data_IF_251631378199
#
_entry.id   IF_251631378199
#
_cell.length_a   1.000
_cell.length_b   1.000
_cell.length_c   1.000
_cell.angle_alpha   90.00
_cell.angle_beta   90.00
_cell.angle_gamma   90.00
#
_symmetry.space_group_name_H-M   'P 1'
#
loop_
_entity.id
_entity.type
_entity.pdbx_description
1 polymer ?
#
# COMPACT_ATOMS: atom_id res chain seq x y z
N UNK A 1 -6.82 13.70 -49.90
CA UNK A 1 -6.27 12.34 -49.58
C UNK A 1 -6.18 12.28 -48.21
N UNK A 2 -5.88 10.86 -47.68
CA UNK A 2 -6.01 10.07 -46.56
C UNK A 2 -5.35 8.68 -46.75
N UNK A 3 -4.54 8.79 -45.51
CA UNK A 3 -3.49 7.61 -45.30
C UNK A 3 -3.84 7.19 -44.03
N UNK A 4 -3.53 5.86 -43.93
CA UNK A 4 -3.29 5.08 -42.49
C UNK A 4 -2.08 5.00 -41.99
N UNK A 5 -1.03 5.37 -40.87
CA UNK A 5 -0.19 4.69 -40.22
C UNK A 5 -0.24 4.45 -38.89
N UNK A 6 0.45 3.53 -38.99
CA UNK A 6 0.55 2.64 -37.26
C UNK A 6 1.86 2.80 -36.93
N UNK A 7 2.77 3.79 -36.90
CA UNK A 7 3.98 4.27 -36.17
C UNK A 7 4.28 5.46 -36.05
N UNK A 8 4.06 6.44 -34.68
CA UNK A 8 4.80 7.74 -34.95
C UNK A 8 6.33 8.04 -35.62
N UNK A 9 6.57 9.30 -36.92
CA UNK A 9 7.05 9.92 -37.18
C UNK A 9 6.87 10.30 -37.92
N UNK A 10 7.85 11.26 -38.97
CA UNK A 10 7.81 11.95 -39.98
C UNK A 10 7.68 11.57 -41.32
N UNK A 11 6.07 11.65 -41.70
CA UNK A 11 5.87 11.50 -43.00
C UNK A 11 5.50 12.65 -43.88
N UNK A 12 5.32 12.92 -45.19
CA UNK A 12 5.36 13.83 -46.30
C UNK A 12 4.28 13.25 -47.25
N UNK A 13 3.49 13.58 -47.58
CA UNK A 13 2.37 13.47 -48.61
C UNK A 13 2.78 14.54 -49.87
N UNK A 14 3.04 13.50 -50.52
CA UNK A 14 3.40 14.37 -52.31
C UNK A 14 2.21 13.71 -53.48
N UNK A 15 2.40 15.39 -53.91
CA UNK A 15 1.27 14.61 -55.10
C UNK A 15 1.96 14.70 -56.68
N UNK A 16 1.49 13.66 -57.20
CA UNK A 16 2.07 12.57 -58.31
C UNK A 16 1.29 13.37 -59.13
N UNK A 17 1.51 14.11 -60.44
CA UNK A 17 0.47 14.08 -61.75
C UNK A 17 1.17 13.42 -62.79
N UNK A 18 0.21 12.80 -63.47
CA UNK A 18 0.81 11.99 -64.26
C UNK A 18 -0.27 11.00 -65.36
N UNK A 19 0.43 10.73 -66.95
CA UNK A 19 -0.15 10.16 -67.81
C UNK A 19 0.17 8.01 -67.34
N UNK A 20 -1.04 7.36 -67.19
CA UNK A 20 -1.07 6.12 -67.08
C UNK A 20 -0.41 5.51 -68.61
N UNK A 21 -0.87 5.60 -69.74
CA UNK A 21 -0.20 5.54 -70.25
C UNK A 21 1.60 4.87 -70.54
N UNK A 22 1.86 6.07 -69.90
CA UNK A 22 3.43 6.66 -70.19
C UNK A 22 4.23 6.68 -68.64
N UNK A 23 3.61 6.29 -67.91
CA UNK A 23 4.08 6.13 -66.11
C UNK A 23 3.34 4.64 -66.02
N UNK A 24 3.68 3.96 -65.68
CA UNK A 24 3.35 2.40 -65.44
C UNK A 24 3.09 2.20 -63.54
N UNK A 25 2.80 2.49 -62.63
CA UNK A 25 2.52 2.39 -61.33
C UNK A 25 2.92 1.16 -60.87
N UNK A 26 3.35 0.23 -61.31
CA UNK A 26 3.72 -1.25 -61.41
C UNK A 26 4.66 -1.38 -60.63
N UNK A 27 5.26 -0.49 -60.73
CA UNK A 27 7.30 -0.59 -60.60
C UNK A 27 7.58 0.26 -59.26
N UNK A 28 5.97 0.47 -58.60
CA UNK A 28 6.67 0.68 -57.06
C UNK A 28 6.28 0.33 -55.73
N UNK A 29 7.47 -0.93 -55.05
CA UNK A 29 7.50 -1.73 -54.40
C UNK A 29 7.35 -0.98 -53.23
N UNK A 30 6.23 -1.27 -52.26
CA UNK A 30 5.61 -0.40 -50.84
C UNK A 30 7.01 -0.64 -50.00
N UNK A 31 7.59 0.43 -49.38
CA UNK A 31 8.44 0.29 -48.73
C UNK A 31 9.71 0.32 -49.30
N UNK A 32 10.07 0.00 -50.12
CA UNK A 32 11.16 0.19 -51.34
C UNK A 32 11.20 0.97 -52.01
N UNK A 33 10.60 1.38 -52.87
CA UNK A 33 10.43 2.33 -53.53
C UNK A 33 10.91 3.45 -53.21
N UNK A 34 11.55 4.41 -53.29
CA UNK A 34 11.53 5.95 -52.75
C UNK A 34 10.84 7.24 -53.84
N UNK A 35 10.24 8.21 -53.28
CA UNK A 35 10.30 9.34 -53.84
C UNK A 35 11.00 9.95 -54.98
N UNK A 36 12.29 9.87 -54.76
CA UNK A 36 13.76 10.12 -55.46
C UNK A 36 14.03 9.12 -56.84
N UNK A 37 13.78 7.91 -56.30
CA UNK A 37 13.41 6.91 -57.64
C UNK A 37 12.18 7.39 -58.42
N UNK A 38 11.23 7.74 -57.94
CA UNK A 38 10.09 8.11 -59.19
C UNK A 38 10.50 9.01 -59.62
N UNK A 39 11.27 10.64 -58.87
CA UNK A 39 11.57 11.97 -59.28
C UNK A 39 12.01 11.77 -60.60
N UNK A 40 13.12 10.59 -60.75
CA UNK A 40 14.41 10.31 -61.32
C UNK A 40 13.39 9.67 -62.93
N UNK A 41 12.66 9.29 -63.12
CA UNK A 41 11.92 8.80 -64.00
C UNK A 41 11.33 9.86 -64.74
N UNK A 42 10.79 10.54 -64.27
CA UNK A 42 10.28 12.21 -64.78
C UNK A 42 11.07 13.23 -65.37
N UNK A 43 10.62 13.91 -66.11
CA UNK A 43 11.30 15.04 -66.91
C UNK A 43 11.85 16.11 -65.81
N UNK A 44 10.88 16.20 -64.92
CA UNK A 44 11.32 17.18 -63.62
C UNK A 44 12.53 16.71 -63.30
N UNK A 45 12.96 14.95 -62.94
CA UNK A 45 14.22 14.71 -62.39
C UNK A 45 15.04 14.26 -63.24
N UNK A 46 14.68 14.48 -64.56
CA UNK A 46 15.78 14.69 -65.67
C UNK A 46 15.41 13.37 -66.15
N UNK A 47 14.64 12.27 -66.13
CA UNK A 47 13.78 11.08 -67.19
C UNK A 47 13.23 11.53 -68.25
N UNK A 48 12.43 10.82 -69.07
CA UNK A 48 12.03 11.04 -70.33
C UNK A 48 10.23 11.42 -69.93
N UNK A 49 9.54 10.85 -68.90
CA UNK A 49 8.69 10.46 -68.44
C UNK A 49 8.13 12.47 -68.46
N UNK A 50 6.71 12.48 -69.25
CA UNK A 50 6.12 13.66 -68.83
C UNK A 50 5.22 13.85 -67.65
N UNK A 51 5.61 14.12 -66.43
CA UNK A 51 5.06 13.71 -64.97
C UNK A 51 5.40 14.92 -64.32
N UNK A 52 4.72 15.43 -63.35
CA UNK A 52 5.12 16.74 -62.28
C UNK A 52 5.18 15.56 -60.73
N UNK A 53 6.03 15.93 -59.69
CA UNK A 53 5.76 15.40 -58.58
C UNK A 53 6.19 16.62 -57.76
N UNK A 54 4.92 16.89 -56.83
CA UNK A 54 5.54 17.79 -55.82
C UNK A 54 6.65 17.39 -54.49
N UNK A 55 7.82 17.78 -54.80
CA UNK A 55 9.25 17.45 -54.69
C UNK A 55 9.08 18.18 -52.81
N UNK A 56 8.54 18.68 -52.21
CA UNK A 56 8.82 19.27 -51.32
C UNK A 56 7.47 18.97 -50.16
N UNK A 57 6.41 18.56 -50.72
CA UNK A 57 5.40 18.01 -50.27
C UNK A 57 4.28 18.80 -48.73
N UNK A 58 3.74 18.13 -48.37
CA UNK A 58 2.74 18.39 -46.99
C UNK A 58 3.39 17.47 -45.87
N UNK A 59 4.38 17.84 -45.20
CA UNK A 59 4.98 17.39 -44.39
C UNK A 59 3.68 16.78 -43.07
N UNK A 60 3.83 15.83 -42.36
CA UNK A 60 2.69 15.41 -41.22
C UNK A 60 3.96 15.08 -40.34
N UNK A 61 3.79 14.86 -39.01
CA UNK A 61 4.13 14.85 -37.89
C UNK A 61 3.11 13.42 -37.08
N UNK A 62 2.89 12.04 -37.00
CA UNK A 62 2.27 11.65 -36.46
C UNK A 62 3.12 11.35 -35.43
N UNK A 63 2.63 11.86 -33.96
CA UNK A 63 3.29 11.71 -32.96
C UNK A 63 2.59 10.62 -31.69
N UNK A 64 3.51 9.71 -31.05
CA UNK A 64 2.88 8.78 -29.68
C UNK A 64 2.26 9.52 -29.29
N UNK A 65 0.90 8.84 -29.02
CA UNK A 65 0.20 9.27 -28.19
C UNK A 65 0.91 8.99 -26.58
N UNK A 66 1.19 9.99 -25.63
CA UNK A 66 1.64 10.12 -24.46
C UNK A 66 0.35 9.51 -23.68
N UNK A 67 0.96 8.56 -22.60
CA UNK A 67 -0.38 8.54 -21.66
C UNK A 67 -0.74 9.70 -20.92
N UNK A 68 -2.09 10.25 -20.52
CA UNK A 68 -1.91 11.15 -20.18
C UNK A 68 -2.97 10.69 -18.82
N UNK A 69 -2.75 9.19 -18.52
CA UNK A 69 -3.22 8.96 -17.66
C UNK A 69 -2.83 9.25 -16.34
N UNK A 70 -2.83 9.81 -15.23
CA UNK A 70 -2.94 10.16 -13.86
C UNK A 70 -3.30 9.87 -12.39
N UNK A 71 -2.80 8.85 -11.46
CA UNK A 71 -3.44 8.26 -10.51
C UNK A 71 -3.97 9.79 -9.66
N UNK A 72 -3.33 10.45 -9.39
CA UNK A 72 -3.15 11.89 -8.93
C UNK A 72 -2.33 11.21 -7.07
N UNK A 73 -2.61 11.91 -5.95
CA UNK A 73 -1.81 10.98 -4.77
C UNK A 73 -2.70 11.50 -3.50
N UNK A 74 -2.86 10.27 -2.83
CA UNK A 74 -3.57 9.93 -1.88
C UNK A 74 -2.93 9.93 -0.32
N UNK A 75 -3.64 10.78 0.64
CA UNK A 75 -3.58 10.79 1.46
C UNK A 75 -4.33 10.24 2.75
N UNK A 76 -4.20 9.87 4.01
CA UNK A 76 -5.43 9.67 5.06
C UNK A 76 -5.34 10.83 6.11
N UNK A 77 -6.56 11.48 6.10
CA UNK A 77 -6.51 12.06 7.11
C UNK A 77 -7.21 12.02 8.10
N UNK A 78 -7.10 10.48 8.65
CA UNK A 78 -7.42 9.57 9.61
C UNK A 78 -6.99 8.67 10.03
N UNK A 79 -5.49 8.57 9.73
CA UNK A 79 -4.35 7.32 9.10
C UNK A 79 -4.26 6.51 10.55
N UNK A 80 -4.78 6.66 11.80
CA UNK A 80 -4.93 5.54 12.78
C UNK A 80 -6.51 5.24 13.41
N UNK A 81 -7.10 4.54 13.07
CA UNK A 81 -8.48 4.08 13.33
C UNK A 81 -8.39 2.76 14.56
N UNK A 82 -9.33 2.34 15.09
CA UNK A 82 -9.64 2.04 16.41
C UNK A 82 -10.99 0.74 14.99
N UNK A 83 -10.32 -0.35 15.77
CA UNK A 83 -12.11 -1.46 15.23
C UNK A 83 -13.00 -1.26 16.63
N UNK A 84 -14.37 -1.26 16.15
CA UNK A 84 -15.43 -0.94 16.79
C UNK A 84 -15.78 -1.69 16.86
N UNK A 85 -16.13 -3.21 17.53
CA UNK A 85 -16.97 -4.02 17.40
C UNK A 85 -16.45 -5.36 16.49
N UNK A 86 -15.28 -4.94 16.46
CA UNK A 86 -14.69 -5.80 15.40
C UNK A 86 -14.18 -5.46 14.25
N UNK A 87 -14.98 -4.18 13.62
CA UNK A 87 -14.57 -3.96 12.34
C UNK A 87 -14.26 -2.10 12.57
N UNK A 88 -13.54 -1.95 11.57
CA UNK A 88 -12.87 -0.04 11.41
C UNK A 88 -12.87 0.43 9.96
N UNK A 89 -14.20 1.43 9.60
CA UNK A 89 -13.54 2.27 8.47
C UNK A 89 -12.70 3.28 8.17
N UNK A 90 -11.59 2.70 7.33
CA UNK A 90 -10.72 3.30 6.91
C UNK A 90 -10.86 3.97 5.41
N UNK A 91 -10.67 5.33 5.28
CA UNK A 91 -10.52 6.32 4.57
C UNK A 91 -9.23 7.34 3.75
N UNK A 92 -9.25 7.74 2.31
CA UNK A 92 -8.05 7.98 1.94
C UNK A 92 -8.82 9.58 1.13
N UNK A 93 -8.28 10.53 1.10
CA UNK A 93 -8.14 11.75 0.65
C UNK A 93 -7.42 11.77 -0.37
N UNK A 94 -7.94 12.43 -2.07
CA UNK A 94 -6.88 13.04 -2.52
C UNK A 94 -5.54 14.15 -2.44
N UNK A 95 -4.79 14.36 -2.36
CA UNK A 95 -3.82 15.57 -2.36
C UNK A 95 -3.70 15.90 -4.01
N UNK A 96 -2.92 15.44 -4.83
CA UNK A 96 -3.36 15.72 -5.79
C UNK A 96 -4.28 14.73 -6.93
N UNK A 97 -5.13 15.65 -7.36
CA UNK A 97 -6.34 14.81 -8.32
C UNK A 97 -6.07 13.72 -9.38
N UNK A 98 -6.84 13.51 -9.68
CA UNK A 98 -6.17 12.33 -11.06
C UNK A 98 -6.98 13.34 -12.51
N UNK A 99 -5.70 12.54 -13.02
CA UNK A 99 -6.30 13.26 -14.66
C UNK A 99 -7.09 11.84 -15.36
N UNK A 100 -8.19 11.93 -15.85
CA UNK A 100 -8.73 10.81 -16.34
C UNK A 100 -8.99 11.31 -17.74
N UNK A 101 -8.29 10.59 -18.77
CA UNK A 101 -8.61 10.78 -20.06
C UNK A 101 -10.01 10.31 -20.69
N UNK A 102 -10.32 10.52 -21.63
CA UNK A 102 -11.35 9.77 -22.17
C UNK A 102 -11.87 8.54 -22.24
N UNK A 103 -12.76 7.76 -22.23
CA UNK A 103 -12.55 6.04 -22.21
C UNK A 103 -11.91 5.60 -20.87
N UNK A 104 -11.24 6.20 -19.77
CA UNK A 104 -10.56 5.53 -18.52
C UNK A 104 -11.52 5.86 -17.30
N UNK A 105 -11.32 4.97 -16.37
CA UNK A 105 -12.02 4.40 -15.02
C UNK A 105 -11.12 5.06 -14.27
N UNK A 106 -11.66 5.49 -12.65
CA UNK A 106 -10.79 5.29 -11.70
C UNK A 106 -11.47 4.61 -10.48
N UNK A 107 -10.37 3.38 -10.05
CA UNK A 107 -11.05 3.04 -9.15
C UNK A 107 -9.87 2.78 -7.74
N UNK A 108 -10.54 2.27 -6.46
CA UNK A 108 -9.41 2.67 -5.35
C UNK A 108 -9.53 1.58 -4.88
N UNK A 109 -8.16 0.95 -4.66
CA UNK A 109 -7.26 -0.40 -4.34
C UNK A 109 -6.81 -0.46 -3.10
N UNK A 110 -7.71 -0.92 -2.00
CA UNK A 110 -6.71 -1.26 -0.94
C UNK A 110 -6.05 -2.46 -0.70
N UNK A 111 -4.97 -2.25 -0.15
CA UNK A 111 -3.80 -3.22 0.14
C UNK A 111 -3.36 -3.32 1.42
N UNK A 112 -2.70 -4.50 1.81
CA UNK A 112 -1.58 -4.50 3.22
C UNK A 112 -0.58 -4.22 2.42
N UNK A 113 0.33 -3.24 3.37
CA UNK A 113 1.01 -2.08 3.54
C UNK A 113 2.08 -2.57 2.93
N UNK A 114 2.86 -3.49 4.37
CA UNK A 114 3.86 -4.21 3.66
C UNK A 114 4.37 -5.09 2.10
N UNK A 115 3.25 -5.88 2.15
CA UNK A 115 3.49 -6.64 0.90
C UNK A 115 2.49 -5.90 -0.46
N UNK A 116 1.94 -5.37 -0.09
CA UNK A 116 0.95 -4.41 -1.27
C UNK A 116 0.02 -5.63 -1.56
N UNK A 117 -0.11 -6.71 -0.83
CA UNK A 117 -0.99 -7.31 -1.47
C UNK A 117 -2.28 -7.03 -1.04
N UNK A 118 -3.23 -7.19 -2.47
CA UNK A 118 -4.40 -6.34 -2.63
C UNK A 118 -5.31 -7.33 -2.09
N UNK A 119 -6.38 -6.50 -1.06
CA UNK A 119 -7.36 -7.27 -0.19
C UNK A 119 -8.62 -6.54 -0.60
N UNK A 120 -9.31 -5.68 -1.39
CA UNK A 120 -10.19 -5.13 -1.75
C UNK A 120 -10.20 -3.99 -3.19
N UNK A 121 -11.02 -4.15 -3.83
CA UNK A 121 -11.20 -2.47 -4.69
C UNK A 121 -12.76 -2.06 -4.23
N UNK A 122 -12.74 -0.05 -4.74
CA UNK A 122 -14.01 0.19 -4.29
C UNK A 122 -14.22 1.43 -5.45
N UNK A 123 -15.05 2.06 -6.04
CA UNK A 123 -15.21 2.96 -6.17
C UNK A 123 -15.41 4.22 -5.95
N UNK A 124 -15.17 4.35 -4.95
CA UNK A 124 -14.69 4.99 -3.04
C UNK A 124 -13.99 4.86 -2.78
N UNK A 125 -13.09 5.56 -2.02
CA UNK A 125 -11.66 5.35 -1.14
C UNK A 125 -12.35 4.84 -0.09
N UNK A 126 -12.73 4.32 0.84
CA UNK A 126 -13.75 4.21 1.60
C UNK A 126 -13.48 2.47 2.17
N UNK A 127 -13.37 1.96 2.89
CA UNK A 127 -13.09 0.90 2.75
C UNK A 127 -13.36 -0.07 4.42
N UNK A 128 -14.22 -1.05 4.67
CA UNK A 128 -14.48 -2.18 5.96
C UNK A 128 -13.36 -2.46 6.19
N UNK A 129 -12.82 -2.89 7.05
CA UNK A 129 -12.09 -4.12 7.40
C UNK A 129 -12.01 -4.68 8.88
N UNK A 130 -12.15 -5.90 9.30
CA UNK A 130 -11.78 -6.57 10.70
C UNK A 130 -10.92 -6.93 11.03
N UNK A 131 -9.82 -6.99 10.18
CA UNK A 131 -8.76 -7.37 10.92
C UNK A 131 -7.73 -6.00 11.33
N UNK A 132 -6.80 -6.37 12.39
CA UNK A 132 -5.84 -4.61 12.91
C UNK A 132 -4.61 -5.35 11.65
N UNK A 133 -3.89 -3.72 11.44
CA UNK A 133 -2.73 -4.21 10.69
C UNK A 133 -2.40 -2.79 9.77
N UNK A 134 -1.40 -2.61 8.86
CA UNK A 134 -1.03 -1.41 7.84
C UNK A 134 -1.94 -1.55 6.65
N UNK A 135 -2.45 -1.01 6.35
CA UNK A 135 -3.38 -0.57 5.08
C UNK A 135 -2.75 0.43 4.35
N UNK A 136 -3.14 0.45 3.14
CA UNK A 136 -2.83 1.54 2.01
C UNK A 136 -3.94 1.29 1.09
N UNK A 137 -4.40 2.38 0.58
CA UNK A 137 -5.24 2.79 -0.24
C UNK A 137 -4.79 3.65 -1.43
N UNK A 138 -5.03 3.27 -2.85
CA UNK A 138 -4.29 3.58 -3.64
C UNK A 138 -5.66 3.65 -4.74
N UNK A 139 -4.83 4.94 -5.92
CA UNK A 139 -6.00 5.25 -6.79
C UNK A 139 -4.98 4.83 -7.95
N UNK A 140 -5.97 4.13 -8.43
CA UNK A 140 -5.90 3.78 -10.26
C UNK A 140 -6.86 4.56 -11.31
N UNK A 141 -5.80 4.80 -11.92
CA UNK A 141 -7.04 5.42 -12.97
C UNK A 141 -6.14 4.34 -14.34
N UNK A 142 -7.02 3.51 -15.22
CA UNK A 142 -6.95 2.83 -15.96
C UNK A 142 -8.01 2.82 -17.09
N UNK A 143 -7.61 2.39 -18.40
CA UNK A 143 -8.81 1.65 -19.24
C UNK A 143 -9.45 0.57 -19.46
N UNK A 144 -10.56 0.08 -18.90
CA UNK A 144 -11.23 -1.35 -18.97
C UNK A 144 -10.85 -2.03 -20.47
N UNK A 145 -10.42 -1.29 -21.71
CA UNK A 145 -10.55 -1.86 -22.88
C UNK A 145 -8.82 -2.40 -22.77
N UNK A 146 -7.83 -1.82 -22.08
CA UNK A 146 -6.94 -2.27 -22.43
C UNK A 146 -5.77 -3.22 -20.90
N UNK A 147 -6.73 -2.59 -19.74
CA UNK A 147 -6.38 -3.40 -18.58
C UNK A 147 -7.18 -4.19 -18.18
N UNK A 148 -7.22 -6.03 -18.18
CA UNK A 148 -8.06 -6.33 -17.28
C UNK A 148 -7.59 -6.48 -16.08
N UNK A 149 -8.91 -6.54 -15.09
CA UNK A 149 -8.77 -6.77 -14.05
C UNK A 149 -9.38 -7.49 -13.15
N UNK A 150 -9.71 -8.34 -14.32
CA UNK A 150 -10.26 -10.13 -13.59
C UNK A 150 -9.25 -10.75 -13.21
N UNK A 151 -7.86 -10.87 -13.80
CA UNK A 151 -6.87 -11.40 -13.14
C UNK A 151 -6.29 -10.97 -11.51
N UNK A 152 -6.81 -9.79 -11.43
CA UNK A 152 -6.92 -9.44 -9.83
C UNK A 152 -7.65 -10.46 -8.89
N UNK A 153 -6.52 -11.71 -8.06
CA UNK A 153 -7.29 -12.18 -6.78
C UNK A 153 -7.10 -11.46 -6.13
N UNK A 154 -7.93 -11.03 -5.26
CA UNK A 154 -7.71 -10.46 -3.24
C UNK A 154 -7.32 -11.62 -2.86
N UNK A 155 -6.05 -11.12 -1.91
CA UNK A 155 -5.60 -11.67 -0.93
C UNK A 155 -4.46 -12.21 -1.68
N UNK A 156 -3.98 -12.33 -2.83
CA UNK A 156 -2.82 -13.04 -3.77
C UNK A 156 -2.18 -12.35 -4.60
N UNK A 157 -3.07 -11.56 -5.33
CA UNK A 157 -2.07 -10.83 -6.12
C UNK A 157 -1.91 -9.55 -5.37
N UNK A 158 -0.19 -8.81 -5.92
CA UNK A 158 -0.12 -7.49 -5.33
C UNK A 158 -0.26 -6.72 -6.42
N UNK A 159 -0.21 -5.12 -5.47
CA UNK A 159 0.55 -4.07 -6.06
C UNK A 159 1.29 -3.95 -7.43
N UNK A 160 2.27 -4.86 -6.93
CA UNK A 160 3.66 -4.86 -7.60
C UNK A 160 3.34 -5.77 -9.25
N UNK A 161 2.55 -6.74 -9.11
CA UNK A 161 2.01 -7.32 -10.24
C UNK A 161 1.38 -6.92 -10.98
N UNK A 162 0.44 -5.88 -10.07
CA UNK A 162 -0.74 -4.97 -11.31
C UNK A 162 0.33 -3.76 -11.51
N UNK A 163 1.72 -3.33 -11.57
CA UNK A 163 2.84 -2.14 -11.97
C UNK A 163 3.39 -2.87 -13.13
N UNK A 164 3.71 -4.17 -12.58
CA UNK A 164 4.66 -4.85 -13.62
C UNK A 164 3.46 -5.43 -14.79
N UNK A 165 2.23 -5.73 -14.50
CA UNK A 165 1.76 -6.09 -15.77
C UNK A 165 1.57 -4.42 -17.00
N UNK A 166 1.05 -3.55 -16.30
CA UNK A 166 1.21 -2.12 -16.81
C UNK A 166 2.61 -2.16 -17.56
N UNK A 167 3.87 -1.75 -16.80
CA UNK A 167 4.88 -1.55 -17.74
C UNK A 167 5.11 -2.42 -18.40
N UNK A 168 5.24 -3.95 -18.41
CA UNK A 168 5.49 -4.78 -19.32
C UNK A 168 5.12 -5.01 -20.78
N UNK A 169 3.47 -4.48 -20.62
CA UNK A 169 2.87 -4.26 -21.88
C UNK A 169 2.87 -3.08 -22.74
N UNK A 170 3.23 -2.12 -21.88
CA UNK A 170 3.16 -0.89 -22.48
C UNK A 170 1.45 -0.07 -22.22
N UNK A 171 0.74 -0.70 -21.09
CA UNK A 171 -0.66 -0.20 -21.32
C UNK A 171 -0.69 1.19 -20.29
N UNK A 172 -1.21 2.44 -21.02
CA UNK A 172 -1.95 2.66 -20.69
C UNK A 172 -2.90 2.93 -19.60
N UNK A 173 -1.92 2.73 -18.16
CA UNK A 173 -2.64 3.07 -17.14
C UNK A 173 -1.18 4.09 -15.88
N UNK A 174 -2.71 4.11 -14.36
CA UNK A 174 -1.57 4.98 -13.85
C UNK A 174 -2.08 4.59 -12.27
N UNK A 175 -1.20 3.92 -11.53
CA UNK A 175 -1.07 3.72 -9.72
C UNK A 175 -0.90 4.58 -9.03
N UNK A 176 -1.24 5.19 -8.14
CA UNK A 176 -0.66 5.73 -6.80
C UNK A 176 0.26 4.93 -6.14
N UNK A 177 1.32 4.34 -6.07
CA UNK A 177 2.71 3.63 -5.63
C UNK A 177 3.19 3.60 -3.89
N UNK A 178 2.52 5.07 -3.83
CA UNK A 178 2.86 5.35 -2.60
C UNK A 178 1.62 5.07 -1.40
N UNK A 179 0.21 5.36 -2.07
CA UNK A 179 -0.59 5.19 -1.55
C UNK A 179 -0.81 6.13 0.10
N UNK A 180 -2.47 6.36 0.65
CA UNK A 180 -2.35 6.29 1.56
C UNK A 180 -2.47 5.38 2.44
N UNK A 181 -1.76 5.77 3.28
CA UNK A 181 -1.21 5.12 4.70
C UNK A 181 -2.64 4.96 5.85
N UNK A 182 -2.76 3.79 6.50
CA UNK A 182 -3.77 3.46 7.45
C UNK A 182 -3.63 2.60 8.71
N UNK A 183 -3.20 2.75 9.69
CA UNK A 183 -3.09 1.73 10.72
C UNK A 183 -4.57 1.28 11.65
N UNK A 184 -4.43 0.36 11.74
CA UNK A 184 -5.95 -0.06 12.42
C UNK A 184 -5.35 -0.94 13.71
N UNK A 185 -6.04 -0.26 14.87
CA UNK A 185 -5.81 -1.03 15.94
C UNK A 185 -6.97 -1.57 16.70
N UNK A 186 -6.71 -3.00 17.05
CA UNK A 186 -7.70 -3.92 17.92
C UNK A 186 -7.59 -3.92 19.07
N UNK A 187 -6.75 -3.11 20.18
CA UNK A 187 -7.04 -3.34 21.74
C UNK A 187 -7.43 -1.62 21.97
N UNK A 188 -8.77 -1.94 23.20
CA UNK A 188 -8.93 -0.83 23.41
C UNK A 188 -7.99 0.08 24.62
N UNK A 189 -7.33 -0.78 25.40
CA UNK A 189 -5.94 -0.20 25.82
C UNK A 189 -4.76 0.74 24.82
N UNK A 190 -4.91 -0.20 23.68
CA UNK A 190 -3.40 0.36 22.67
C UNK A 190 -4.06 1.75 21.85
N UNK A 191 -5.82 1.50 21.29
CA UNK A 191 -6.50 2.52 20.79
C UNK A 191 -6.58 3.37 21.71
N UNK A 192 -6.83 3.80 22.97
CA UNK A 192 -6.71 4.34 23.96
C UNK A 192 -5.54 5.10 24.38
N UNK A 193 -3.97 4.57 24.19
CA UNK A 193 -3.24 5.45 24.72
C UNK A 193 -2.95 5.89 22.84
N UNK A 194 -3.13 5.53 21.76
CA UNK A 194 -2.83 6.34 20.42
C UNK A 194 -3.48 7.36 20.87
N UNK A 195 -5.07 7.56 21.19
CA UNK A 195 -6.13 8.55 20.88
C UNK A 195 -5.47 9.37 22.36
N UNK A 196 -4.67 9.35 23.57
CA UNK A 196 -4.62 10.06 24.77
C UNK A 196 -3.50 10.56 24.21
N UNK A 197 -2.64 10.06 23.94
CA UNK A 197 -1.13 10.77 23.73
C UNK A 197 -0.99 11.98 22.12
N UNK A 198 -2.03 11.20 20.97
CA UNK A 198 -1.62 12.06 20.27
C UNK A 198 -2.81 13.08 19.84
N UNK A 199 -4.16 13.23 20.55
CA UNK A 199 -4.77 14.18 20.98
C UNK A 199 -4.50 15.78 21.15
N UNK A 200 -3.46 15.79 22.36
CA UNK A 200 -2.74 16.84 22.65
C UNK A 200 -2.72 18.04 22.13
N UNK A 201 -2.15 18.43 20.59
CA UNK A 201 -1.67 19.51 19.97
C UNK A 201 -1.54 19.32 18.64
N UNK A 202 -1.64 18.29 17.63
CA UNK A 202 -1.69 18.35 16.51
C UNK A 202 -2.57 17.67 15.40
N UNK A 203 -2.84 16.46 15.76
CA UNK A 203 -3.80 15.59 14.88
C UNK A 203 -2.57 14.66 14.62
N UNK A 204 -2.53 13.37 14.31
CA UNK A 204 -1.96 12.51 13.97
C UNK A 204 -1.37 12.52 12.35
N UNK A 205 -0.83 13.02 11.92
CA UNK A 205 -0.54 13.35 10.57
C UNK A 205 0.03 12.10 9.74
N UNK A 206 -0.31 12.28 8.50
CA UNK A 206 -0.16 10.48 7.83
C UNK A 206 1.43 10.21 7.71
N UNK A 207 2.04 10.74 8.48
CA UNK A 207 3.88 11.21 8.19
C UNK A 207 4.43 10.00 9.42
N UNK A 208 3.58 10.20 10.23
CA UNK A 208 4.14 9.13 11.93
C UNK A 208 3.83 7.40 11.37
N UNK A 209 2.63 7.53 10.60
CA UNK A 209 2.45 6.11 10.20
C UNK A 209 3.12 5.97 9.07
N UNK A 210 3.20 6.72 8.60
CA UNK A 210 4.71 5.95 7.56
C UNK A 210 5.84 6.05 7.80
N UNK A 211 6.79 6.69 8.94
CA UNK A 211 7.49 6.30 9.59
C UNK A 211 7.47 4.80 10.37
N UNK A 212 6.51 4.39 10.70
CA UNK A 212 6.14 3.11 11.39
C UNK A 212 6.45 1.81 9.80
N UNK A 213 6.09 2.22 8.70
CA UNK A 213 6.15 1.19 7.66
C UNK A 213 7.78 1.09 7.45
N UNK A 214 8.70 2.70 7.72
CA UNK A 214 10.50 2.55 7.18
C UNK A 214 10.45 1.76 8.23
N UNK A 215 10.17 1.33 9.29
CA UNK A 215 11.20 1.13 10.68
C UNK A 215 11.01 -0.25 10.75
N UNK A 216 9.44 -1.20 10.60
CA UNK A 216 9.02 -2.34 10.96
C UNK A 216 8.95 -2.80 9.16
N UNK A 217 8.91 -4.23 9.87
CA UNK A 217 8.60 -5.40 8.40
C UNK A 217 7.15 -5.48 8.51
N UNK A 218 6.43 -5.63 9.44
CA UNK A 218 5.30 -6.19 9.28
C UNK A 218 4.11 -5.18 10.99
N UNK A 219 3.01 -5.41 10.52
CA UNK A 219 2.03 -5.15 11.82
C UNK A 219 2.76 -5.72 13.01
N UNK A 220 3.51 -7.05 13.08
CA UNK A 220 3.28 -7.98 14.29
C UNK A 220 4.59 -7.57 14.84
N UNK A 221 5.54 -6.60 14.37
CA UNK A 221 7.02 -6.59 14.53
C UNK A 221 6.72 -5.48 15.59
N UNK A 222 6.03 -4.33 14.80
CA UNK A 222 5.54 -3.26 15.30
C UNK A 222 4.84 -3.26 16.56
N UNK A 223 3.69 -3.90 16.56
CA UNK A 223 3.23 -4.12 17.62
C UNK A 223 3.93 -4.80 18.73
N UNK A 224 4.88 -5.61 18.95
CA UNK A 224 5.77 -6.07 19.81
C UNK A 224 6.94 -5.30 20.31
N UNK A 225 7.53 -4.81 19.53
CA UNK A 225 8.20 -3.41 19.88
C UNK A 225 7.46 -2.56 20.66
N UNK A 226 5.80 -1.76 20.28
CA UNK A 226 5.21 -0.79 20.74
C UNK A 226 4.85 -1.28 22.42
N UNK A 227 4.55 -2.80 22.73
CA UNK A 227 4.09 -3.22 23.29
C UNK A 227 5.22 -3.26 24.56
N UNK A 228 6.51 -3.31 23.99
CA UNK A 228 7.56 -3.54 24.71
C UNK A 228 7.89 -2.39 25.87
N UNK A 229 8.13 -1.46 24.90
CA UNK A 229 8.47 -0.16 25.34
C UNK A 229 7.39 0.83 26.08
N UNK A 230 5.99 0.19 25.96
CA UNK A 230 4.42 0.92 26.36
C UNK A 230 4.04 0.15 27.66
N UNK A 231 4.51 -0.76 27.70
CA UNK A 231 3.56 -1.49 28.83
C UNK A 231 3.85 -0.98 29.95
N UNK A 232 2.61 -1.09 30.85
CA UNK A 232 2.69 -0.38 32.01
C UNK A 232 1.74 -2.07 32.91
N UNK A 233 2.79 -1.98 34.17
CA UNK A 233 2.38 -3.10 34.87
C UNK A 233 2.09 -2.61 36.38
N UNK A 234 1.16 -2.15 37.53
CA UNK A 234 0.98 -2.27 38.76
C UNK A 234 1.42 -3.25 39.23
N UNK A 235 1.58 -3.14 40.72
CA UNK A 235 1.78 -4.41 41.55
C UNK A 235 1.89 -4.00 43.27
N UNK A 236 0.96 -3.85 44.02
CA UNK A 236 0.37 -3.73 44.83
C UNK A 236 -0.36 -4.10 45.81
N UNK A 237 0.21 -4.01 47.41
CA UNK A 237 1.02 -3.06 48.37
C UNK A 237 2.00 -4.12 47.75
N UNK A 238 3.23 -3.42 47.77
CA UNK A 238 4.55 -3.79 47.74
C UNK A 238 5.20 -2.59 49.16
N UNK A 239 5.40 -3.49 49.95
CA UNK A 239 5.90 -4.62 50.53
C UNK A 239 3.83 -5.46 50.66
N UNK A 240 3.94 -6.38 50.35
CA UNK A 240 3.11 -7.54 49.89
C UNK A 240 2.77 -8.07 51.67
N UNK A 241 1.51 -8.25 52.21
CA UNK A 241 1.50 -9.41 53.21
C UNK A 241 0.66 -10.41 53.28
N UNK A 242 -0.25 -10.64 52.17
CA UNK A 242 -0.97 -11.16 52.16
C UNK A 242 -1.74 -11.73 51.00
N UNK A 243 -2.00 -10.42 49.87
CA UNK A 243 -2.53 -10.50 48.43
C UNK A 243 -1.85 -9.49 47.78
N UNK A 244 -1.29 -9.34 46.44
CA UNK A 244 -0.55 -8.76 45.82
C UNK A 244 -1.53 -8.40 44.39
N UNK A 245 -2.46 -7.67 44.58
CA UNK A 245 -2.92 -7.04 43.04
C UNK A 245 -1.51 -6.51 41.95
N UNK A 246 -2.26 -6.87 41.15
CA UNK A 246 -1.69 -6.78 39.52
C UNK A 246 -2.61 -6.40 39.15
N UNK A 247 -2.02 -5.47 38.30
CA UNK A 247 -2.70 -4.65 36.51
C UNK A 247 -1.77 -4.74 36.13
N UNK A 248 -1.80 -5.29 34.82
CA UNK A 248 -1.39 -5.47 33.96
C UNK A 248 -1.44 -5.05 32.17
N UNK A 249 -1.81 -3.95 31.23
CA UNK A 249 -2.71 -3.84 29.98
C UNK A 249 -2.20 -5.33 29.24
N UNK A 250 -3.60 -5.66 29.18
CA UNK A 250 -2.59 -7.39 28.42
C UNK A 250 -3.50 -7.07 26.89
N UNK A 251 -3.13 -7.69 25.93
CA UNK A 251 -3.87 -8.24 24.49
C UNK A 251 -5.72 -8.82 24.96
N UNK A 252 -6.47 -8.45 24.06
CA UNK A 252 -7.97 -9.47 24.35
C UNK A 252 -7.67 -11.39 24.03
N UNK A 253 -6.78 -11.42 23.60
CA UNK A 253 -6.03 -12.71 24.07
C UNK A 253 -4.64 -13.39 24.35
N UNK A 254 -4.24 -12.24 24.85
CA UNK A 254 -2.91 -12.47 25.72
C UNK A 254 -2.90 -13.56 26.95
N UNK A 255 -2.48 -14.70 26.48
CA UNK A 255 -2.58 -15.59 27.90
C UNK A 255 -1.43 -15.59 28.83
N UNK A 256 -1.27 -14.58 29.76
CA UNK A 256 -0.10 -13.92 30.75
C UNK A 256 0.07 -15.53 31.33
N UNK A 257 1.32 -16.11 31.71
CA UNK A 257 1.52 -16.77 32.93
C UNK A 257 2.38 -16.06 34.13
N UNK A 258 2.32 -16.30 35.38
CA UNK A 258 3.24 -15.87 36.17
C UNK A 258 4.06 -16.78 37.01
N UNK A 259 5.46 -16.82 37.28
CA UNK A 259 6.20 -17.58 38.05
C UNK A 259 6.64 -16.55 38.82
N UNK A 260 7.03 -16.79 40.12
CA UNK A 260 7.84 -16.07 41.40
C UNK A 260 8.77 -16.95 42.00
N UNK A 261 9.96 -16.31 42.02
CA UNK A 261 10.70 -17.37 42.60
C UNK A 261 11.47 -16.33 43.68
N UNK A 262 12.03 -16.86 44.91
CA UNK A 262 13.08 -16.81 46.03
C UNK A 262 14.39 -15.93 45.21
N UNK A 263 15.04 -15.38 45.96
CA UNK A 263 16.62 -15.03 45.68
C UNK A 263 17.07 -16.05 45.42
N UNK A 264 16.94 -17.15 45.87
CA UNK A 264 17.97 -18.48 45.75
C UNK A 264 17.64 -19.03 44.29
N UNK A 265 16.26 -18.14 43.72
CA UNK A 265 15.99 -18.84 42.38
C UNK A 265 15.05 -20.39 41.84
N UNK A 266 14.55 -20.55 43.16
CA UNK A 266 13.53 -21.54 44.02
C UNK A 266 11.78 -21.32 43.28
N UNK A 267 11.71 -21.74 42.21
CA UNK A 267 10.09 -21.28 42.08
C UNK A 267 9.27 -21.74 43.28
N UNK A 268 8.34 -20.59 44.05
CA UNK A 268 7.73 -20.74 45.03
C UNK A 268 5.85 -20.08 44.84
N UNK A 269 5.64 -19.92 43.77
CA UNK A 269 4.00 -19.89 42.99
C UNK A 269 4.27 -19.93 41.73
N UNK A 270 3.42 -20.36 40.54
CA UNK A 270 2.79 -20.14 39.37
C UNK A 270 0.95 -20.55 39.40
N UNK A 271 1.08 -19.80 38.49
CA UNK A 271 -0.35 -19.54 37.79
C UNK A 271 -0.74 -19.13 36.33
N UNK A 272 -1.87 -19.38 36.12
CA UNK A 272 -2.59 -18.79 34.64
C UNK A 272 -3.20 -17.17 35.07
N UNK A 273 -3.44 -16.27 34.51
CA UNK A 273 -4.17 -15.28 34.14
C UNK A 273 -5.27 -15.51 33.57
N UNK A 274 -5.98 -17.02 33.85
CA UNK A 274 -7.19 -16.80 33.11
C UNK A 274 -8.35 -16.26 34.63
N UNK A 275 -7.67 -15.70 36.06
CA UNK A 275 -8.60 -15.20 36.99
C UNK A 275 -8.51 -13.60 36.95
N UNK A 276 -7.39 -13.07 35.92
CA UNK A 276 -7.06 -11.70 35.39
C UNK A 276 -7.89 -11.06 34.61
N UNK A 277 -9.65 -10.83 34.92
CA UNK A 277 -9.92 -9.87 34.28
C UNK A 277 -9.98 -8.53 33.13
N UNK A 278 -9.43 -8.76 32.12
CA UNK A 278 -8.97 -7.32 31.53
C UNK A 278 -7.58 -6.87 32.28
N UNK A 279 -6.92 -8.10 32.52
CA UNK A 279 -5.41 -7.50 32.74
C UNK A 279 -5.77 -6.89 34.30
N UNK A 280 -6.72 -7.36 35.30
CA UNK A 280 -6.45 -6.82 36.93
C UNK A 280 -6.74 -7.99 37.35
N UNK A 281 -5.73 -8.61 38.66
CA UNK A 281 -6.85 -9.52 39.99
C UNK A 281 -5.23 -9.51 40.54
N UNK A 282 -5.19 -10.58 41.44
CA UNK A 282 -4.18 -10.92 42.48
C UNK A 282 -3.88 -12.34 42.74
N UNK A 283 -2.86 -12.16 43.50
CA UNK A 283 -1.59 -13.43 43.87
C UNK A 283 -1.62 -13.53 45.56
N UNK A 284 -1.81 -14.67 45.68
CA UNK A 284 -1.93 -15.06 46.98
C UNK A 284 -0.34 -14.85 47.42
N UNK A 285 -0.03 -14.28 48.40
CA UNK A 285 1.29 -14.31 49.36
C UNK A 285 1.51 -14.97 50.95
N UNK A 286 0.43 -15.29 50.97
CA UNK A 286 0.16 -15.77 52.41
C UNK A 286 0.81 -16.96 53.04
N UNK A 287 1.36 -17.38 52.12
CA UNK A 287 2.46 -18.91 52.48
C UNK A 287 3.79 -18.69 52.12
N UNK A 288 3.96 -17.27 51.65
CA UNK A 288 5.20 -16.76 51.43
C UNK A 288 6.16 -16.19 53.28
N UNK A 289 7.52 -16.67 52.75
CA UNK A 289 8.25 -15.95 53.68
C UNK A 289 8.69 -15.09 54.04
N UNK A 290 8.76 -14.19 55.07
CA UNK A 290 8.93 -12.50 54.85
C UNK A 290 10.48 -12.36 54.04
N UNK A 291 10.51 -11.85 52.94
CA UNK A 291 11.86 -11.73 51.95
C UNK A 291 11.71 -11.16 50.48
N UNK A 292 12.28 -11.24 49.42
CA UNK A 292 12.49 -10.58 48.22
C UNK A 292 12.17 -12.00 47.30
N UNK A 293 10.93 -11.38 46.17
CA UNK A 293 11.23 -12.31 45.29
C UNK A 293 11.05 -11.33 44.09
N UNK A 294 11.31 -12.59 43.25
CA UNK A 294 11.60 -12.29 41.42
C UNK A 294 10.06 -12.79 40.74
N UNK A 295 9.21 -11.82 40.27
CA UNK A 295 8.32 -12.57 39.78
C UNK A 295 8.09 -12.28 38.32
N UNK A 296 8.10 -13.22 37.32
CA UNK A 296 7.95 -12.77 36.12
C UNK A 296 6.55 -13.57 35.22
N UNK A 297 6.27 -12.77 34.38
CA UNK A 297 4.93 -12.99 33.87
C UNK A 297 5.09 -12.65 32.60
N UNK A 298 4.83 -14.38 32.01
CA UNK A 298 5.21 -14.59 30.81
C UNK A 298 3.76 -14.70 29.64
N UNK A 299 3.60 -14.31 28.33
CA UNK A 299 2.85 -14.56 27.54
C UNK A 299 3.68 -15.25 26.38
N UNK A 300 3.17 -15.65 25.11
CA UNK A 300 3.71 -15.32 23.50
C UNK A 300 4.12 -14.19 23.01
N UNK A 301 4.14 -13.16 23.73
CA UNK A 301 4.45 -11.60 22.93
C UNK A 301 5.78 -11.22 23.97
N UNK A 302 5.56 -11.72 25.47
CA UNK A 302 6.40 -10.66 25.94
C UNK A 302 6.96 -11.51 27.74
N UNK A 303 8.06 -11.03 28.39
CA UNK A 303 8.20 -11.07 29.82
C UNK A 303 8.31 -10.20 30.12
N UNK A 304 7.63 -10.07 31.33
CA UNK A 304 7.74 -8.74 32.21
C UNK A 304 8.21 -8.82 34.06
N UNK A 305 9.48 -8.52 33.79
CA UNK A 305 10.21 -9.20 35.65
C UNK A 305 9.95 -7.83 36.22
N UNK A 306 9.78 -8.44 37.62
CA UNK A 306 9.49 -7.65 38.82
C UNK A 306 9.72 -7.60 39.93
N UNK A 307 10.15 -7.27 41.11
CA UNK A 307 10.78 -7.33 42.47
C UNK A 307 9.50 -7.03 43.50
N UNK A 308 9.28 -7.65 43.97
CA UNK A 308 8.28 -7.83 45.20
C UNK A 308 8.61 -8.15 46.53
N UNK A 309 8.40 -7.49 47.29
CA UNK A 309 8.81 -7.24 48.73
C UNK A 309 7.76 -8.14 49.92
N UNK A 310 7.67 -9.82 50.76
CA UNK A 310 6.83 -9.94 51.28
C UNK A 310 7.70 -9.43 52.75
N UNK A 311 6.31 -8.88 53.71
CA UNK A 311 6.53 -8.70 55.08
C UNK A 311 5.55 -8.37 55.49
N UNK A 312 5.31 -9.31 56.49
CA UNK A 312 4.01 -9.30 57.35
C UNK A 312 4.40 -9.22 58.69
#
# INVERSE_FOLDING_TARGET
PSFDVTEPGSYTIHTLVYNPNTLDLGIVEFGVTTGVDVLGLIAQGGGDICASLDVAGAPISVMEESCTAEAGTMYSSSPITCLTSGMASIEAMQNRPAEIPDGYEQLFVLTEAFTLTILNVSATPSFDVSDRGFYRIHSLVYNPETLDLSIVVPGETTGFDVVNLINNNDICASLDVHGAVNLVLGYNWFCSFFNNYYHKDAGVQSADVDNYIKEYKSYKTFEADFIANNSEISLYPNPVKSTLNVSIQTFDNEVMTYKMRDMSGRQVATGLNNSLNNGSGQIDATNLANGMYIISFESEYRTIIKKVMVNK
#
